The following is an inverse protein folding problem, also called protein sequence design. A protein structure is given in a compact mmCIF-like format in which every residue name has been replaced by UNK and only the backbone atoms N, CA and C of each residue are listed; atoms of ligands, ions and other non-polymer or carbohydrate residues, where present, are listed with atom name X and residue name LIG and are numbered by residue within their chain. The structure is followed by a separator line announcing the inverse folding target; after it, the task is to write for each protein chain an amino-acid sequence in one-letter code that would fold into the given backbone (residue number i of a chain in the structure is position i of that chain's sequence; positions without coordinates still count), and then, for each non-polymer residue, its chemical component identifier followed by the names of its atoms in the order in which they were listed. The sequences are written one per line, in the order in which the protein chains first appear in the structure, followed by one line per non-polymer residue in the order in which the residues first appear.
data_IF_332185271599
#
_entry.id   IF_332185271599
#
_cell.length_a   1.000
_cell.length_b   1.000
_cell.length_c   1.000
_cell.angle_alpha   90.00
_cell.angle_beta   90.00
_cell.angle_gamma   90.00
#
_symmetry.space_group_name_H-M   'P 1'
#
loop_
_entity.id
_entity.type
_entity.pdbx_description
1 polymer ?
#
# COMPACT_ATOMS: atom_id res chain seq x y z
N UNK A 1 44.94 -49.13 -18.71
CA UNK A 1 45.53 -48.61 -18.90
C UNK A 1 44.93 -47.12 -19.91
N UNK A 2 43.52 -47.05 -18.91
CA UNK A 2 42.64 -45.88 -19.73
C UNK A 2 42.49 -44.69 -18.91
N UNK A 3 42.61 -44.74 -17.57
CA UNK A 3 42.41 -43.26 -17.09
C UNK A 3 44.22 -42.66 -17.24
N UNK A 4 44.90 -42.85 -17.89
CA UNK A 4 45.95 -41.38 -17.87
C UNK A 4 45.72 -40.89 -19.24
N UNK A 5 45.05 -41.01 -20.32
CA UNK A 5 44.59 -40.53 -21.52
C UNK A 5 43.47 -39.56 -21.84
N UNK A 6 42.81 -39.62 -21.25
CA UNK A 6 41.46 -38.35 -20.62
C UNK A 6 41.79 -37.10 -20.02
N UNK A 7 43.16 -37.18 -19.21
CA UNK A 7 43.26 -36.11 -18.55
C UNK A 7 44.52 -35.47 -19.44
N UNK A 8 44.74 -36.26 -20.52
CA UNK A 8 45.60 -35.45 -20.98
C UNK A 8 45.57 -35.07 -22.45
N UNK A 9 44.63 -35.18 -22.87
CA UNK A 9 44.02 -34.52 -24.18
C UNK A 9 43.78 -32.66 -24.05
N UNK A 10 44.50 -31.99 -24.34
CA UNK A 10 44.62 -30.64 -24.03
C UNK A 10 43.05 -30.61 -24.92
N UNK A 11 42.49 -30.73 -25.77
CA UNK A 11 41.04 -30.53 -26.07
C UNK A 11 39.98 -30.73 -25.14
N UNK A 12 40.62 -31.87 -24.36
CA UNK A 12 39.43 -32.06 -23.39
C UNK A 12 39.43 -30.97 -22.34
N UNK A 13 41.04 -30.86 -21.90
CA UNK A 13 40.80 -29.68 -20.98
C UNK A 13 40.37 -28.51 -21.06
N UNK A 14 40.97 -27.98 -22.42
CA UNK A 14 40.23 -26.14 -23.24
C UNK A 14 38.57 -26.30 -23.02
N UNK A 15 38.09 -27.71 -23.21
CA UNK A 15 37.03 -27.65 -23.26
C UNK A 15 36.27 -27.35 -21.34
N UNK A 16 37.15 -28.60 -20.96
CA UNK A 16 36.55 -28.09 -18.91
C UNK A 16 36.68 -26.49 -18.82
N UNK A 17 37.92 -26.37 -18.95
CA UNK A 17 37.93 -24.90 -18.96
C UNK A 17 36.98 -23.72 -19.53
N UNK A 18 36.98 -24.00 -20.82
CA UNK A 18 35.81 -23.41 -21.25
C UNK A 18 34.73 -23.54 -20.67
N UNK A 19 34.19 -24.29 -20.16
CA UNK A 19 32.86 -24.84 -19.69
C UNK A 19 32.95 -24.40 -18.10
N UNK A 20 34.06 -24.03 -17.98
CA UNK A 20 33.81 -23.95 -16.11
C UNK A 20 33.76 -22.22 -16.87
N UNK A 21 34.33 -21.67 -17.08
CA UNK A 21 34.56 -19.72 -17.13
C UNK A 21 32.71 -19.76 -17.80
N UNK A 22 32.47 -20.42 -18.87
CA UNK A 22 31.06 -19.79 -19.37
C UNK A 22 29.80 -20.48 -18.32
N UNK A 23 30.35 -21.14 -17.03
CA UNK A 23 29.52 -21.25 -16.19
C UNK A 23 28.99 -20.25 -15.19
N UNK A 24 30.54 -19.80 -14.93
CA UNK A 24 30.43 -18.98 -13.75
C UNK A 24 29.92 -17.85 -14.70
N UNK A 25 30.42 -17.01 -15.93
CA UNK A 25 29.75 -16.30 -16.42
C UNK A 25 28.22 -16.32 -16.55
N UNK A 26 26.89 -17.19 -16.93
CA UNK A 26 26.25 -17.45 -16.42
C UNK A 26 25.44 -17.44 -15.24
N UNK A 27 25.98 -18.07 -14.03
CA UNK A 27 25.99 -17.93 -13.02
C UNK A 27 25.81 -16.00 -12.55
N UNK A 28 27.18 -15.23 -12.51
CA UNK A 28 27.35 -13.81 -12.41
C UNK A 28 25.99 -13.20 -13.67
N UNK A 29 25.76 -13.18 -14.53
CA UNK A 29 24.88 -13.02 -15.37
C UNK A 29 23.24 -13.24 -14.70
N UNK A 30 23.05 -14.54 -14.53
CA UNK A 30 21.50 -14.73 -13.44
C UNK A 30 21.52 -14.19 -12.14
N UNK A 31 22.70 -13.75 -11.49
CA UNK A 31 22.41 -13.18 -10.29
C UNK A 31 22.39 -11.60 -10.08
N UNK A 32 22.68 -11.08 -11.18
CA UNK A 32 22.93 -9.82 -11.56
C UNK A 32 21.48 -9.60 -12.36
N UNK A 33 20.60 -10.34 -13.42
CA UNK A 33 19.50 -10.21 -13.36
C UNK A 33 18.55 -10.26 -12.24
N UNK A 34 18.57 -11.46 -11.17
CA UNK A 34 17.80 -11.43 -10.17
C UNK A 34 17.70 -10.24 -9.21
N UNK A 35 18.82 -9.86 -8.97
CA UNK A 35 18.90 -8.29 -8.52
C UNK A 35 18.25 -7.50 -9.11
N UNK A 36 18.42 -7.03 -10.46
CA UNK A 36 17.52 -6.16 -11.19
C UNK A 36 16.22 -5.89 -10.95
N UNK A 37 15.32 -7.63 -11.75
CA UNK A 37 14.38 -7.92 -11.46
C UNK A 37 13.54 -7.50 -9.87
N UNK A 38 14.21 -7.91 -8.78
CA UNK A 38 13.91 -7.51 -7.89
C UNK A 38 13.88 -6.35 -7.67
N UNK A 39 14.91 -5.37 -7.80
CA UNK A 39 14.96 -4.22 -7.68
C UNK A 39 13.60 -3.56 -8.66
N UNK A 40 13.68 -3.66 -9.82
CA UNK A 40 12.78 -3.41 -10.77
C UNK A 40 11.10 -3.62 -10.45
N UNK A 41 10.70 -4.98 -9.73
CA UNK A 41 9.59 -5.33 -9.04
C UNK A 41 9.59 -4.48 -7.63
N UNK A 42 9.85 -4.14 -6.89
CA UNK A 42 9.95 -3.14 -5.39
C UNK A 42 10.00 -1.75 -5.94
N UNK A 43 10.59 -1.23 -7.03
CA UNK A 43 10.34 0.36 -7.56
C UNK A 43 8.47 0.27 -7.93
N UNK A 44 8.12 -0.68 -9.08
CA UNK A 44 6.93 -1.09 -8.99
C UNK A 44 5.66 -1.17 -7.89
N UNK A 45 6.29 -2.05 -7.39
CA UNK A 45 5.40 -1.99 -5.69
C UNK A 45 5.14 -0.85 -4.77
N UNK A 46 6.43 0.16 -4.99
CA UNK A 46 6.16 1.31 -4.77
C UNK A 46 5.64 2.44 -5.55
N UNK A 47 5.55 2.37 -6.65
CA UNK A 47 4.49 3.29 -7.86
C UNK A 47 3.32 2.54 -7.47
N UNK A 48 3.00 1.58 -7.00
CA UNK A 48 1.32 1.45 -6.93
C UNK A 48 1.03 1.91 -5.93
N UNK A 49 1.86 1.69 -4.64
CA UNK A 49 1.73 2.42 -3.71
C UNK A 49 1.17 3.32 -3.23
N UNK A 50 1.81 4.29 -3.94
CA UNK A 50 1.86 5.95 -3.96
C UNK A 50 0.64 5.92 -4.86
N UNK A 51 0.35 5.49 -5.87
CA UNK A 51 -0.97 5.80 -6.34
C UNK A 51 -2.13 5.28 -4.93
N UNK A 52 -1.89 3.94 -4.18
CA UNK A 52 -2.75 3.82 -3.09
C UNK A 52 -2.71 5.02 -2.01
N UNK A 53 -1.92 5.88 -1.94
CA UNK A 53 -1.71 6.40 -0.97
C UNK A 53 -2.03 8.03 -0.73
N UNK A 54 -2.20 8.24 -2.37
CA UNK A 54 -3.07 9.05 -3.19
C UNK A 54 -4.29 9.29 -3.14
N UNK A 55 -5.10 7.61 -3.17
CA UNK A 55 -6.65 7.69 -3.00
C UNK A 55 -6.60 7.76 -1.33
N UNK A 56 -5.88 7.31 -0.94
CA UNK A 56 -5.98 7.83 0.84
C UNK A 56 -6.23 9.14 1.33
N UNK A 57 -5.64 9.83 1.17
CA UNK A 57 -5.27 11.03 0.48
C UNK A 57 -6.88 11.81 0.50
N UNK A 58 -6.81 12.25 -1.22
CA UNK A 58 -8.01 12.58 -1.58
C UNK A 58 -9.66 12.29 -0.85
N UNK A 59 -9.52 10.47 -0.53
CA UNK A 59 -11.09 10.49 -0.17
C UNK A 59 -10.79 10.12 0.77
N UNK A 60 -9.84 9.71 1.90
CA UNK A 60 -9.79 10.18 2.76
C UNK A 60 -10.14 11.34 3.22
N UNK A 61 -9.60 13.04 3.25
CA UNK A 61 -9.48 13.69 3.14
C UNK A 61 -11.35 14.43 3.04
N UNK A 62 -11.89 13.72 1.87
CA UNK A 62 -13.60 13.83 1.69
C UNK A 62 -14.14 13.42 2.74
N UNK A 63 -13.78 11.91 3.29
CA UNK A 63 -14.72 11.65 4.27
C UNK A 63 -14.52 12.22 5.85
N UNK A 64 -13.37 12.91 6.44
CA UNK A 64 -12.97 13.38 7.68
C UNK A 64 -13.65 14.70 7.66
N UNK A 65 -13.81 15.55 5.68
CA UNK A 65 -14.80 16.68 5.70
C UNK A 65 -16.01 16.32 6.11
N UNK A 66 -16.26 15.19 5.42
CA UNK A 66 -18.50 15.14 5.71
C UNK A 66 -18.67 14.76 7.33
N UNK A 67 -17.76 14.15 7.45
CA UNK A 67 -17.82 13.80 8.89
C UNK A 67 -17.53 14.55 10.07
N UNK A 68 -17.17 15.35 9.81
CA UNK A 68 -16.34 16.63 10.94
C UNK A 68 -17.78 17.57 10.69
N UNK A 69 -18.24 18.05 8.92
CA UNK A 69 -19.30 18.89 9.18
C UNK A 69 -20.15 18.21 9.90
N UNK A 70 -20.88 16.89 9.86
CA UNK A 70 -22.13 16.40 10.35
C UNK A 70 -21.85 16.16 12.10
N UNK A 71 -20.80 15.82 12.35
CA UNK A 71 -20.50 16.08 14.18
C UNK A 71 -20.86 17.59 14.58
N UNK A 72 -19.79 18.53 13.45
CA UNK A 72 -20.11 20.17 14.26
C UNK A 72 -21.46 20.55 14.11
N UNK A 73 -22.50 19.90 13.19
CA UNK A 73 -23.53 20.16 13.48
C UNK A 73 -24.53 19.48 14.06
N UNK A 74 -23.83 18.97 15.05
CA UNK A 74 -24.78 18.20 16.04
C UNK A 74 -26.11 17.25 15.79
N UNK A 75 -25.66 16.28 14.23
CA UNK A 75 -26.50 15.45 13.49
C UNK A 75 -27.72 15.91 12.88
N UNK A 76 -28.10 16.94 12.75
CA UNK A 76 -29.26 17.79 12.70
C UNK A 76 -29.54 17.32 11.36
N UNK A 77 -30.56 16.50 11.40
CA UNK A 77 -31.80 15.56 10.16
C UNK A 77 -32.08 16.52 9.37
N UNK A 78 -31.13 17.48 8.36
CA UNK A 78 -31.54 17.92 6.82
C UNK A 78 -31.00 17.00 5.77
N UNK A 79 -31.73 17.45 4.49
CA UNK A 79 -31.28 16.58 3.07
C UNK A 79 -29.87 16.34 3.12
N UNK A 80 -29.41 17.61 3.47
CA UNK A 80 -27.82 17.86 3.21
C UNK A 80 -27.09 16.78 3.86
N UNK A 81 -27.43 16.63 5.35
CA UNK A 81 -27.19 15.45 6.14
C UNK A 81 -26.81 13.88 5.52
N UNK A 82 -28.15 13.65 4.88
CA UNK A 82 -28.41 12.46 4.27
C UNK A 82 -27.34 12.17 3.02
N UNK A 83 -27.45 13.26 2.38
CA UNK A 83 -26.57 13.15 0.92
C UNK A 83 -25.08 13.28 1.34
N UNK A 84 -24.37 13.85 2.05
CA UNK A 84 -23.22 13.69 3.03
C UNK A 84 -23.20 12.08 3.47
N UNK A 85 -23.85 11.66 4.18
CA UNK A 85 -23.76 10.12 4.69
C UNK A 85 -23.74 9.23 3.22
N UNK A 86 -24.54 9.20 2.13
CA UNK A 86 -24.29 8.54 0.86
C UNK A 86 -22.88 9.13 0.24
N UNK A 87 -22.44 9.77 0.80
CA UNK A 87 -21.46 10.56 -0.03
C UNK A 87 -20.01 9.80 0.93
N UNK A 88 -19.92 9.69 1.96
CA UNK A 88 -19.14 8.64 2.83
C UNK A 88 -19.53 7.33 2.64
N UNK A 89 -20.23 6.96 2.40
CA UNK A 89 -20.19 5.35 1.98
C UNK A 89 -19.28 4.89 1.27
N UNK A 90 -19.92 6.36 -0.32
CA UNK A 90 -18.93 5.49 -1.35
C UNK A 90 -18.12 5.97 -1.48
N UNK A 91 -16.96 6.81 -0.10
CA UNK A 91 -15.69 6.90 -0.21
C UNK A 91 -15.37 5.64 0.48
N UNK A 92 -16.47 5.11 1.80
CA UNK A 92 -15.64 3.86 2.27
C UNK A 92 -15.86 2.75 1.08
N UNK A 93 -16.82 2.58 0.51
CA UNK A 93 -16.32 1.62 -0.67
C UNK A 93 -15.40 1.50 -1.25
N UNK A 94 -14.75 2.67 -1.74
CA UNK A 94 -13.88 2.85 -2.55
C UNK A 94 -12.58 2.79 -2.09
N UNK A 95 -12.39 3.51 -1.17
CA UNK A 95 -11.22 2.66 -0.23
C UNK A 95 -11.09 1.47 0.09
N UNK A 96 -12.30 0.61 0.15
CA UNK A 96 -11.93 -1.14 0.29
C UNK A 96 -12.01 -1.55 -0.86
N UNK A 97 -12.01 -1.36 -1.81
CA UNK A 97 -11.74 -1.70 -3.31
C UNK A 97 -10.51 -1.64 -3.49
N UNK A 98 -9.13 -0.80 -2.53
CA UNK A 98 -8.21 -1.03 -3.47
C UNK A 98 -7.90 -2.35 -3.06
N UNK A 99 -6.85 -2.77 -4.40
CA UNK A 99 -5.81 -4.20 -3.94
C UNK A 99 -4.71 -4.37 -3.23
N UNK A 100 -5.24 -5.23 -1.97
CA UNK A 100 -4.36 -5.40 -0.87
C UNK A 100 -3.00 -5.74 -1.32
N UNK A 101 -2.45 -6.21 -2.78
CA UNK A 101 -1.26 -6.12 -3.10
C UNK A 101 -0.34 -5.29 -3.58
N UNK A 102 -1.18 -4.31 -3.78
CA UNK A 102 -0.09 -2.72 -4.08
C UNK A 102 -0.38 -2.72 -2.63
N UNK A 103 -0.28 -2.56 -1.55
CA UNK A 103 -0.44 -2.19 0.06
C UNK A 103 1.18 -3.14 0.11
N UNK A 104 2.41 -2.82 0.42
CA UNK A 104 3.68 -2.96 1.10
C UNK A 104 3.41 -3.91 1.69
N UNK A 105 4.53 -4.97 2.58
CA UNK A 105 3.51 -5.33 3.91
C UNK A 105 4.34 -5.20 4.93
N UNK A 106 4.86 -3.92 5.11
CA UNK A 106 5.28 -3.14 6.56
C UNK A 106 4.30 -1.83 6.38
N UNK A 107 3.45 -1.73 5.46
CA UNK A 107 2.24 -0.66 5.92
C UNK A 107 1.00 -1.44 5.94
N UNK A 108 0.85 -2.99 5.80
CA UNK A 108 -0.58 -3.29 5.58
C UNK A 108 -0.91 -3.33 7.03
N UNK A 109 -0.29 -3.28 8.11
CA UNK A 109 -0.98 -3.59 9.58
C UNK A 109 -1.89 -2.16 9.61
N UNK A 110 -1.14 -0.44 9.49
CA UNK A 110 -1.53 0.35 9.47
C UNK A 110 -2.74 0.95 8.15
N UNK A 111 -2.81 0.50 6.81
CA UNK A 111 -3.99 0.17 5.96
C UNK A 111 -5.08 -0.38 6.29
N UNK A 112 -5.03 -1.48 7.16
CA UNK A 112 -5.87 -2.50 7.72
C UNK A 112 -7.20 -1.63 8.58
N UNK A 113 -5.84 -0.98 9.60
CA UNK A 113 -6.32 -0.29 10.70
C UNK A 113 -7.14 1.14 10.08
N UNK A 114 -6.59 2.25 9.45
CA UNK A 114 -7.45 2.85 8.37
C UNK A 114 -9.17 2.57 8.23
N UNK A 115 -8.60 1.11 7.19
CA UNK A 115 -9.97 0.92 6.62
C UNK A 115 -10.88 0.40 7.85
N UNK A 116 -10.74 0.12 8.84
CA UNK A 116 -11.37 -0.32 9.88
C UNK A 116 -12.02 1.03 10.93
N UNK A 117 -11.19 2.13 11.04
CA UNK A 117 -11.29 3.09 11.57
C UNK A 117 -12.38 3.95 10.54
N UNK A 118 -12.02 4.03 9.57
CA UNK A 118 -12.83 4.42 8.61
C UNK A 118 -14.90 3.96 8.63
N UNK A 119 -14.65 2.35 8.63
CA UNK A 119 -15.86 2.04 9.14
C UNK A 119 -16.66 1.87 10.30
N UNK A 120 -15.76 2.05 11.24
CA UNK A 120 -16.23 2.53 12.76
C UNK A 120 -16.58 3.78 12.55
N UNK A 121 -16.13 4.76 12.28
CA UNK A 121 -16.57 6.14 12.44
C UNK A 121 -17.75 6.16 11.80
N UNK A 122 -17.96 5.83 10.23
CA UNK A 122 -19.06 5.88 9.33
C UNK A 122 -20.44 5.32 10.15
N UNK A 123 -20.26 3.68 11.03
CA UNK A 123 -21.17 3.67 11.61
C UNK A 123 -21.56 4.30 13.31
N UNK A 124 -20.87 4.97 13.81
CA UNK A 124 -20.82 5.94 14.88
C UNK A 124 -21.41 6.74 14.32
N UNK A 125 -21.00 7.73 13.34
CA UNK A 125 -21.77 8.86 12.81
C UNK A 125 -23.39 8.11 12.22
N UNK A 126 -23.76 7.15 11.70
CA UNK A 126 -25.29 6.83 11.27
C UNK A 126 -25.79 6.59 12.70
N UNK A 127 -25.33 6.17 13.70
CA UNK A 127 -25.62 6.23 15.24
C UNK A 127 -26.16 7.49 15.62
N UNK A 128 -25.56 8.24 15.80
CA UNK A 128 -25.44 9.88 15.90
C UNK A 128 -26.95 10.46 15.28
N UNK A 129 -26.95 10.05 14.23
CA UNK A 129 -27.88 10.84 13.08
C UNK A 129 -29.25 10.03 13.56
N UNK A 130 -29.53 8.37 14.06
CA UNK A 130 -30.62 7.70 14.32
C UNK A 130 -30.75 8.18 15.95
N UNK A 131 -30.19 8.97 16.30
CA UNK A 131 -30.16 9.30 17.93
C UNK A 131 -29.82 8.01 18.88
N UNK A 132 -29.53 6.97 18.44
CA UNK A 132 -28.85 6.00 18.91
C UNK A 132 -27.66 6.02 19.96
N UNK A 133 -27.38 5.26 20.79
CA UNK A 133 -25.97 5.54 21.80
C UNK A 133 -24.69 4.58 21.18
N UNK A 134 -24.04 5.26 20.99
CA UNK A 134 -22.37 5.05 20.37
C UNK A 134 -21.92 6.58 19.80
N UNK A 135 -22.65 7.62 19.48
CA UNK A 135 -21.91 8.53 18.64
C UNK A 135 -21.16 9.02 19.31
N UNK A 136 -20.65 8.86 20.93
CA UNK A 136 -19.76 9.63 21.97
C UNK A 136 -18.64 9.39 21.64
N UNK A 137 -17.31 10.34 21.42
CA UNK A 137 -16.17 10.18 21.14
C UNK A 137 -15.56 10.12 19.13
N UNK A 138 -16.85 10.72 18.91
CA UNK A 138 -16.67 10.74 17.47
C UNK A 138 -15.80 11.73 16.71
N UNK A 139 -15.58 12.99 17.80
CA UNK A 139 -14.54 14.32 17.57
C UNK A 139 -13.40 13.45 17.41
N UNK A 140 -12.82 12.96 18.62
CA UNK A 140 -11.84 12.01 19.10
C UNK A 140 -11.00 11.43 18.21
N UNK A 141 -12.36 10.45 17.30
CA UNK A 141 -12.19 9.43 16.30
C UNK A 141 -11.70 10.50 15.45
N UNK A 142 -12.71 10.97 14.51
CA UNK A 142 -12.32 11.99 13.31
C UNK A 142 -10.58 12.65 13.78
N UNK A 143 -10.39 13.30 15.01
CA UNK A 143 -9.07 13.59 14.71
C UNK A 143 -7.86 12.28 14.56
N UNK A 144 -8.22 11.06 15.42
CA UNK A 144 -7.18 10.12 14.97
C UNK A 144 -7.86 9.67 13.89
N UNK A 145 -8.62 9.84 12.93
CA UNK A 145 -8.89 9.19 11.38
C UNK A 145 -8.07 10.46 10.52
N UNK A 146 -8.07 11.66 11.03
CA UNK A 146 -7.03 12.74 9.73
C UNK A 146 -5.68 12.43 10.55
N UNK A 147 -5.14 12.23 11.46
CA UNK A 147 -3.71 11.83 11.97
C UNK A 147 -3.69 11.11 11.04
N UNK A 148 -4.11 9.89 11.08
CA UNK A 148 -3.79 8.94 9.87
C UNK A 148 -3.62 9.00 8.54
N UNK A 149 -4.62 9.74 8.02
CA UNK A 149 -4.24 10.80 6.47
C UNK A 149 -3.04 10.83 6.60
N UNK A 150 -2.81 12.29 7.56
CA UNK A 150 -1.30 12.93 7.35
C UNK A 150 -0.02 12.03 7.89
N UNK A 151 -0.16 10.81 8.56
CA UNK A 151 0.89 9.86 8.29
C UNK A 151 1.36 8.90 7.44
N UNK A 152 0.15 9.16 6.57
CA UNK A 152 0.20 8.13 5.14
C UNK A 152 0.38 9.25 3.95
N UNK A 153 0.12 10.59 3.75
CA UNK A 153 0.61 11.76 3.32
C UNK A 153 2.08 11.37 3.39
N UNK A 154 2.55 11.95 4.36
CA UNK A 154 4.07 12.34 5.13
C UNK A 154 5.13 10.46 4.27
N UNK A 155 4.18 9.45 4.28
CA UNK A 155 4.54 8.39 3.99
C UNK A 155 4.88 8.50 2.23
N UNK A 156 3.71 9.03 1.49
CA UNK A 156 3.76 9.11 0.42
C UNK A 156 4.61 10.04 -0.18
N UNK A 157 4.80 11.75 0.73
CA UNK A 157 5.96 12.16 0.05
C UNK A 157 7.51 11.60 -0.04
N UNK A 158 7.93 10.63 1.24
CA UNK A 158 8.71 10.07 1.69
C UNK A 158 9.07 9.13 0.48
N UNK A 159 8.53 8.50 -0.39
CA UNK A 159 8.36 7.45 -1.28
C UNK A 159 8.97 8.03 -2.62
N UNK A 160 7.74 8.99 -3.06
CA UNK A 160 8.19 10.12 -4.10
C UNK A 160 9.68 10.69 -3.61
N UNK A 161 10.19 11.05 -3.22
CA UNK A 161 11.35 11.70 -2.33
C UNK A 161 12.64 10.60 -2.97
N UNK A 162 12.51 9.33 -2.58
CA UNK A 162 13.15 8.47 -2.70
C UNK A 162 13.10 7.69 -3.81
N UNK A 163 12.40 7.64 -4.27
CA UNK A 163 12.18 6.79 -5.83
C UNK A 163 12.14 7.88 -7.07
N UNK A 164 12.30 9.25 -6.96
CA UNK A 164 11.72 9.87 -7.67
C UNK A 164 10.67 9.76 -9.21
N UNK A 165 9.19 9.63 -8.70
CA UNK A 165 8.23 8.73 -9.29
C UNK A 165 7.84 10.46 -9.88
#
# INVERSE_FOLDING_TARGET
MIEKTIIADPSFLGALIGAIITGLIAILVMWRQIVYDKKKKYKEDNRNFVKVLTLIESEGERFYSLGKMIVEFDYDENHMTLESLERMEKVRKNISRVDHNHVPQKYYADFINFQSTLEALLKNIKAGINKEHGSEGNYEMLKGFKNDIDSFVTTKQELLKKYKF
#
